data_IF_070286341170
#
_entry.id   IF_070286341170
#
_cell.length_a   1.000
_cell.length_b   1.000
_cell.length_c   1.000
_cell.angle_alpha   90.00
_cell.angle_beta   90.00
_cell.angle_gamma   90.00
#
_symmetry.space_group_name_H-M   'P 1'
#
loop_
_entity.id
_entity.type
_entity.pdbx_description
1 polymer ?
#
# COMPACT_ATOMS: atom_id res chain seq x y z
N UNK A 1 -19.42 8.25 17.46
CA UNK A 1 -20.13 7.04 17.19
C UNK A 1 -19.33 6.29 16.32
N UNK A 2 -18.01 4.99 16.84
CA UNK A 2 -17.38 4.44 15.94
C UNK A 2 -18.13 3.55 14.75
N UNK A 3 -17.55 3.65 13.83
CA UNK A 3 -17.97 3.26 12.64
C UNK A 3 -16.84 1.96 12.48
N UNK A 4 -17.67 0.62 12.68
CA UNK A 4 -17.17 -0.49 12.14
C UNK A 4 -17.03 -1.46 11.42
N UNK A 5 -15.89 -1.30 10.90
CA UNK A 5 -15.40 -2.28 9.94
C UNK A 5 -15.17 -3.59 10.15
N UNK A 6 -16.06 -4.51 9.00
CA UNK A 6 -15.67 -5.51 9.04
C UNK A 6 -15.38 -6.12 7.44
N UNK A 7 -14.56 -7.04 7.35
CA UNK A 7 -13.63 -7.84 6.29
C UNK A 7 -14.36 -9.26 5.97
N UNK A 8 -14.60 -9.27 5.34
CA UNK A 8 -15.48 -10.70 4.78
C UNK A 8 -14.73 -11.33 3.28
N UNK A 9 -14.43 -12.66 3.91
CA UNK A 9 -13.21 -13.15 2.97
C UNK A 9 -14.76 -14.18 2.64
N UNK A 10 -14.94 -14.24 1.20
CA UNK A 10 -15.21 -15.78 0.54
C UNK A 10 -14.29 -16.26 0.19
N UNK A 11 -14.47 -17.91 -0.09
CA UNK A 11 -13.62 -19.24 -0.35
C UNK A 11 -12.77 -18.91 -1.47
N UNK A 12 -11.72 -18.80 -1.15
CA UNK A 12 -10.44 -19.00 -2.22
C UNK A 12 -10.91 -17.98 -3.58
N UNK A 13 -9.82 -17.02 -3.58
CA UNK A 13 -9.50 -15.83 -4.46
C UNK A 13 -10.61 -14.44 -4.53
N UNK A 14 -11.73 -14.51 -3.65
CA UNK A 14 -12.34 -13.30 -3.86
C UNK A 14 -12.48 -12.57 -2.53
N UNK A 15 -11.97 -11.72 -1.93
CA UNK A 15 -12.06 -10.90 -0.72
C UNK A 15 -12.94 -9.79 -1.37
N UNK A 16 -14.29 -9.51 -0.73
CA UNK A 16 -15.45 -8.49 -0.78
C UNK A 16 -14.84 -7.30 0.51
N UNK A 17 -14.42 -6.49 0.24
CA UNK A 17 -13.74 -5.11 1.53
C UNK A 17 -15.76 -4.44 1.47
N UNK A 18 -16.11 -4.86 2.29
CA UNK A 18 -17.77 -3.62 2.47
C UNK A 18 -17.31 -2.45 3.63
N UNK A 19 -17.80 -1.32 3.11
CA UNK A 19 -17.71 -0.66 4.16
C UNK A 19 -19.11 -0.26 4.94
N UNK A 20 -20.08 -0.98 5.81
CA UNK A 20 -21.08 -0.49 6.43
C UNK A 20 -21.22 0.89 7.33
N UNK A 21 -21.81 2.38 6.58
CA UNK A 21 -22.10 3.28 7.43
C UNK A 21 -23.22 3.52 8.48
N UNK A 22 -23.37 3.36 9.47
CA UNK A 22 -24.35 3.31 10.39
C UNK A 22 -25.18 4.40 10.36
N UNK A 23 -26.69 3.79 9.71
CA UNK A 23 -27.51 5.09 9.54
C UNK A 23 -29.28 4.36 10.23
N UNK A 24 -28.48 3.07 10.50
CA UNK A 24 -29.32 2.05 10.85
C UNK A 24 -29.41 1.45 11.78
N UNK A 25 -29.93 2.23 13.63
CA UNK A 25 -29.60 1.66 14.80
C UNK A 25 -30.36 0.57 15.43
N UNK A 26 -31.60 -0.24 15.00
CA UNK A 26 -32.24 -0.97 15.32
C UNK A 26 -31.97 -2.41 15.16
N UNK A 27 -30.70 -2.86 15.24
CA UNK A 27 -30.14 -4.28 14.55
C UNK A 27 -28.95 -4.57 15.64
N UNK A 28 -29.36 -3.90 16.67
CA UNK A 28 -28.05 -4.72 18.07
C UNK A 28 -28.93 -6.38 18.65
N UNK A 29 -28.66 -7.63 17.48
CA UNK A 29 -28.81 -8.63 17.69
C UNK A 29 -28.07 -9.05 16.43
N UNK A 30 -27.50 -10.38 17.25
CA UNK A 30 -26.41 -11.73 16.64
C UNK A 30 -26.81 -11.08 15.08
N UNK A 31 -26.28 -10.80 14.34
CA UNK A 31 -26.11 -10.81 12.84
C UNK A 31 -25.70 -12.01 11.99
N UNK A 32 -26.65 -13.26 12.54
CA UNK A 32 -26.64 -14.06 11.43
C UNK A 32 -26.69 -13.30 9.93
N UNK A 33 -25.60 -13.44 9.43
CA UNK A 33 -25.50 -12.79 7.52
C UNK A 33 -25.86 -13.70 7.48
N UNK A 34 -26.83 -13.86 6.55
CA UNK A 34 -27.38 -14.84 5.80
C UNK A 34 -26.65 -15.12 4.64
N UNK A 35 -25.94 -16.13 4.25
CA UNK A 35 -24.95 -16.22 3.18
C UNK A 35 -25.59 -16.30 1.73
N UNK A 36 -24.70 -15.27 1.25
CA UNK A 36 -25.58 -15.15 0.06
C UNK A 36 -25.52 -16.72 -1.16
N UNK A 37 -24.73 -17.64 -0.50
CA UNK A 37 -24.45 -18.91 -0.97
C UNK A 37 -24.62 -19.58 -0.04
N UNK A 38 -25.37 -19.56 0.83
CA UNK A 38 -25.68 -20.77 2.08
C UNK A 38 -24.99 -21.13 2.79
N UNK A 39 -23.37 -20.84 2.89
CA UNK A 39 -22.07 -21.67 3.90
C UNK A 39 -21.85 -20.22 4.70
N UNK A 40 -21.44 -20.53 5.89
CA UNK A 40 -21.30 -18.90 7.06
C UNK A 40 -19.56 -18.59 6.56
N UNK A 41 -19.82 -17.51 6.44
CA UNK A 41 -18.86 -16.35 5.66
C UNK A 41 -18.02 -16.36 6.91
N UNK A 42 -16.52 -16.29 6.69
CA UNK A 42 -15.36 -15.91 7.84
C UNK A 42 -15.22 -14.71 7.98
N UNK A 43 -15.45 -13.91 9.20
CA UNK A 43 -15.19 -12.70 9.39
C UNK A 43 -13.64 -12.82 9.78
N UNK A 44 -12.86 -12.50 9.12
CA UNK A 44 -11.39 -12.56 9.49
C UNK A 44 -10.47 -11.08 10.01
N UNK A 45 -9.86 -10.99 11.33
CA UNK A 45 -9.49 -9.58 11.72
C UNK A 45 -8.10 -9.11 10.86
N UNK A 46 -7.50 -9.90 10.21
CA UNK A 46 -6.92 -9.13 8.40
C UNK A 46 -6.70 -10.47 7.21
N UNK A 47 -6.87 -10.22 5.99
CA UNK A 47 -6.28 -10.95 5.52
C UNK A 47 -5.47 -10.56 4.08
N UNK A 48 -4.54 -11.48 3.55
CA UNK A 48 -3.81 -11.02 2.57
C UNK A 48 -4.25 -11.19 1.10
N UNK A 49 -4.24 -9.83 0.43
CA UNK A 49 -4.74 -9.80 -0.63
C UNK A 49 -3.60 -9.12 -1.80
N UNK A 50 -3.24 -9.22 -3.17
CA UNK A 50 -2.32 -8.57 -4.25
C UNK A 50 -0.91 -8.83 -2.93
N UNK A 51 -0.70 -9.22 -2.10
CA UNK A 51 0.44 -9.10 -1.66
C UNK A 51 0.42 -8.05 -0.69
N UNK A 52 -0.95 -6.94 -0.09
CA UNK A 52 -1.06 -6.52 0.43
C UNK A 52 -1.89 -6.68 1.50
N UNK A 53 -1.64 -6.29 3.21
CA UNK A 53 -1.99 -7.06 4.32
C UNK A 53 -3.36 -5.65 4.46
N UNK A 54 -4.56 -6.51 4.52
CA UNK A 54 -5.67 -5.64 5.02
C UNK A 54 -5.67 -6.26 6.35
N UNK A 55 -5.88 -5.13 7.43
CA UNK A 55 -6.54 -5.55 8.70
C UNK A 55 -7.98 -4.78 8.85
N UNK A 56 -8.57 -5.13 10.32
CA UNK A 56 -10.22 -5.31 10.64
C UNK A 56 -10.02 -3.65 10.78
N UNK A 57 -9.12 -3.61 11.43
CA UNK A 57 -9.49 -1.60 11.89
C UNK A 57 -8.65 -0.66 10.71
N UNK A 58 -8.62 -1.07 9.83
CA UNK A 58 -8.03 -0.81 8.20
C UNK A 58 -6.48 0.25 8.56
N UNK A 59 -5.81 0.05 9.71
CA UNK A 59 -4.83 0.43 10.09
C UNK A 59 -3.42 -0.83 9.14
N UNK A 60 -2.75 0.13 8.23
CA UNK A 60 -1.51 -0.45 7.54
C UNK A 60 -0.41 -0.35 8.19
N UNK A 61 -0.35 -0.65 9.28
CA UNK A 61 0.68 -1.05 10.17
C UNK A 61 0.93 -3.01 9.93
N UNK A 62 0.30 -2.96 9.87
CA UNK A 62 0.90 -4.80 9.35
C UNK A 62 1.14 -4.71 7.93
N UNK A 63 0.83 -4.07 6.79
CA UNK A 63 1.35 -4.09 5.67
C UNK A 63 2.62 -3.34 5.70
N UNK A 64 2.95 -2.43 6.24
CA UNK A 64 4.14 -1.68 6.68
C UNK A 64 5.49 -2.45 7.43
N UNK A 65 5.04 -3.26 8.14
CA UNK A 65 5.90 -4.11 9.24
C UNK A 65 5.94 -5.11 7.88
N UNK A 66 5.05 -5.60 6.91
CA UNK A 66 5.75 -7.07 6.48
C UNK A 66 6.61 -6.84 5.28
N UNK A 67 6.12 -5.31 4.52
CA UNK A 67 6.64 -4.64 3.79
C UNK A 67 8.24 -3.90 4.53
N UNK A 68 8.48 -3.73 5.46
CA UNK A 68 9.57 -3.46 6.27
C UNK A 68 10.80 -4.36 6.45
N UNK A 69 10.11 -6.13 7.13
CA UNK A 69 11.05 -6.43 6.69
C UNK A 69 11.21 -7.38 5.86
N UNK A 70 10.49 -7.60 4.73
CA UNK A 70 11.17 -7.92 3.47
C UNK A 70 12.11 -6.88 2.83
N UNK A 71 12.06 -5.51 2.84
CA UNK A 71 13.11 -4.35 2.13
C UNK A 71 14.45 -4.58 3.66
N UNK A 72 13.97 -4.42 4.29
CA UNK A 72 15.56 -5.59 5.39
C UNK A 72 15.99 -6.51 4.45
N UNK A 73 15.83 -7.30 4.58
CA UNK A 73 16.01 -8.23 3.67
C UNK A 73 17.18 -8.19 2.30
N UNK A 74 16.49 -7.15 1.66
CA UNK A 74 17.41 -6.80 0.59
C UNK A 74 18.17 -5.83 0.70
N UNK A 75 17.87 -5.22 1.89
CA UNK A 75 18.97 -3.77 2.51
C UNK A 75 20.01 -4.90 2.72
N UNK A 76 20.37 -5.88 3.54
CA UNK A 76 21.64 -6.81 3.58
C UNK A 76 22.21 -7.37 2.47
N UNK A 77 21.23 -7.75 1.41
CA UNK A 77 21.96 -7.77 0.26
C UNK A 77 23.00 -6.56 -0.57
N UNK A 78 22.15 -5.81 -0.57
CA UNK A 78 22.57 -4.57 -0.79
C UNK A 78 24.26 -3.90 -0.21
N UNK A 79 24.15 -4.61 1.01
CA UNK A 79 25.10 -3.97 1.89
C UNK A 79 26.52 -4.78 1.68
N UNK A 80 26.41 -6.43 1.25
CA UNK A 80 27.06 -6.65 0.41
C UNK A 80 27.51 -6.87 -0.58
N UNK A 81 26.66 -6.24 -1.30
CA UNK A 81 27.38 -5.92 -2.62
C UNK A 81 28.56 -4.40 -2.50
N UNK A 82 28.01 -4.08 -1.56
CA UNK A 82 28.65 -2.44 -1.41
C UNK A 82 30.56 -3.09 -0.42
N UNK A 83 30.04 -4.22 -0.20
CA UNK A 83 31.46 -4.68 0.63
C UNK A 83 32.23 -5.60 -0.71
N UNK A 84 31.38 -5.85 -1.52
CA UNK A 84 32.05 -6.45 -2.84
C UNK A 84 32.35 -5.09 -3.59
N UNK A 85 32.97 -4.04 -3.09
CA UNK A 85 32.58 -2.81 -3.68
C UNK A 85 32.44 -2.54 -5.33
N UNK A 86 31.43 -2.89 -5.48
CA UNK A 86 30.63 -2.96 -6.89
C UNK A 86 30.03 -1.04 -6.82
N UNK A 87 30.71 -0.10 -8.18
CA UNK A 87 30.05 0.92 -8.33
C UNK A 87 29.01 1.19 -7.62
N UNK A 88 28.95 2.60 -7.25
CA UNK A 88 27.63 2.95 -7.10
C UNK A 88 26.62 2.98 -8.52
N UNK A 89 26.66 3.19 -9.56
CA UNK A 89 25.30 3.24 -9.86
C UNK A 89 24.73 1.34 -10.22
N UNK A 90 25.46 0.25 -9.97
CA UNK A 90 25.17 -1.11 -9.99
C UNK A 90 24.24 -1.24 -8.59
N UNK A 91 24.43 -0.16 -7.75
CA UNK A 91 24.29 -0.86 -6.18
C UNK A 91 22.59 -0.13 -6.73
N UNK A 92 22.67 1.58 -6.72
CA UNK A 92 21.69 2.30 -7.40
C UNK A 92 20.43 1.38 -8.10
N UNK A 93 21.12 0.90 -9.12
CA UNK A 93 20.39 -0.28 -9.78
C UNK A 93 19.75 -1.36 -9.53
N UNK A 94 20.41 -1.96 -8.24
CA UNK A 94 20.35 -3.04 -7.11
C UNK A 94 19.08 -2.70 -6.54
N UNK A 95 19.17 -1.28 -5.66
CA UNK A 95 18.15 -0.22 -5.06
C UNK A 95 16.53 -0.75 -5.75
N UNK A 96 16.49 0.00 -7.07
CA UNK A 96 15.67 0.31 -8.11
C UNK A 96 14.64 -1.00 -8.02
N UNK A 97 15.53 -2.09 -8.71
CA UNK A 97 14.76 -3.10 -8.77
C UNK A 97 14.47 -4.04 -7.91
N UNK A 98 15.00 -3.44 -6.67
CA UNK A 98 14.80 -4.86 -5.45
C UNK A 98 14.11 -4.00 -4.27
N UNK A 99 14.36 -2.80 -3.99
CA UNK A 99 13.66 -2.30 -2.70
C UNK A 99 13.01 -1.10 -3.03
N UNK A 100 12.79 -0.66 -3.71
CA UNK A 100 11.93 0.36 -4.54
C UNK A 100 10.62 -0.42 -4.97
N UNK A 101 10.81 -1.60 -5.44
CA UNK A 101 9.54 -2.42 -6.31
C UNK A 101 8.58 -2.93 -4.54
N UNK A 102 9.43 -3.29 -3.43
CA UNK A 102 8.92 -3.78 -2.76
C UNK A 102 8.12 -2.36 -1.65
N UNK A 103 8.99 -1.23 -1.74
CA UNK A 103 8.51 -0.03 -1.22
C UNK A 103 7.00 0.25 -1.86
N UNK A 104 7.42 0.50 -3.14
CA UNK A 104 6.03 1.26 -4.36
C UNK A 104 5.52 -0.27 -4.63
N UNK A 105 4.92 -1.29 -4.45
CA UNK A 105 4.05 -1.96 -4.46
C UNK A 105 2.47 -1.38 -3.68
N UNK A 106 1.96 -1.60 -5.01
CA UNK A 106 0.78 -0.83 -4.51
C UNK A 106 0.81 0.60 -3.60
N UNK A 107 1.49 1.06 -3.80
CA UNK A 107 1.85 2.36 -2.48
C UNK A 107 0.51 2.96 -2.70
N UNK A 108 -0.17 3.55 -3.77
CA UNK A 108 -1.11 4.25 -4.17
C UNK A 108 -2.16 4.03 -3.34
N UNK A 109 -2.80 3.10 -2.86
CA UNK A 109 -3.66 2.04 -1.93
C UNK A 109 -3.80 2.22 -0.71
N UNK A 110 -2.32 2.59 0.22
CA UNK A 110 -2.19 2.08 1.38
C UNK A 110 -1.60 3.33 2.32
N UNK A 111 -0.31 4.12 1.50
CA UNK A 111 0.45 4.79 1.95
C UNK A 111 -0.22 6.34 2.29
N UNK A 112 -1.04 6.87 1.77
CA UNK A 112 -2.20 7.82 2.26
C UNK A 112 -2.70 7.61 3.34
N UNK A 113 -2.43 6.32 4.00
CA UNK A 113 -3.67 6.26 5.49
C UNK A 113 -2.60 5.43 6.53
N UNK A 114 -0.96 5.76 6.09
CA UNK A 114 -0.39 5.59 6.53
C UNK A 114 -0.08 5.99 7.66
N UNK A 115 -0.20 5.99 9.50
CA UNK A 115 0.60 6.56 10.19
C UNK A 115 2.18 7.43 10.52
N UNK A 116 2.50 8.05 11.07
CA UNK A 116 3.54 8.91 11.23
C UNK A 116 4.64 7.94 11.58
N UNK A 117 4.62 7.09 12.43
CA UNK A 117 5.33 5.97 13.09
C UNK A 117 5.61 5.29 11.52
N UNK A 118 4.78 4.62 10.76
CA UNK A 118 4.55 3.87 9.57
C UNK A 118 5.80 4.44 8.94
N UNK A 119 5.19 5.89 8.33
CA UNK A 119 5.89 7.14 7.42
C UNK A 119 7.74 7.08 8.07
N UNK A 120 7.97 6.89 9.07
CA UNK A 120 8.97 6.67 9.65
C UNK A 120 9.75 5.72 9.63
N UNK A 121 9.06 4.72 9.52
CA UNK A 121 9.86 3.09 9.15
C UNK A 121 10.00 3.11 7.90
N UNK A 122 9.11 3.52 7.16
CA UNK A 122 9.46 3.22 5.30
C UNK A 122 10.85 4.24 5.15
N UNK A 123 10.55 5.23 5.71
CA UNK A 123 11.39 6.59 5.07
C UNK A 123 13.14 5.71 6.01
N UNK A 124 13.25 5.31 6.97
CA UNK A 124 14.81 4.91 7.22
C UNK A 124 15.10 3.84 6.70
N UNK A 125 14.23 2.61 5.69
CA UNK A 125 14.73 1.73 4.75
C UNK A 125 15.62 2.48 3.67
N UNK A 126 15.13 3.38 3.33
CA UNK A 126 15.54 4.19 2.17
C UNK A 126 16.98 5.02 3.03
N UNK A 127 16.77 5.36 3.96
CA UNK A 127 17.64 6.27 4.51
C UNK A 127 19.09 5.31 4.80
N UNK A 128 19.06 3.95 4.96
CA UNK A 128 19.97 3.00 5.34
C UNK A 128 20.35 2.74 3.87
N UNK A 129 19.69 2.37 2.88
CA UNK A 129 20.25 2.63 1.15
C UNK A 129 21.04 3.65 0.46
N UNK A 130 20.66 4.71 1.12
CA UNK A 130 20.91 6.27 1.12
C UNK A 130 22.79 5.89 1.25
N UNK A 131 22.44 5.69 2.64
CA UNK A 131 24.24 5.78 3.59
C UNK A 131 25.09 4.37 2.51
N UNK A 132 24.41 3.24 2.43
CA UNK A 132 24.95 1.94 2.06
C UNK A 132 25.60 2.55 0.12
N UNK A 133 25.09 3.54 -0.24
CA UNK A 133 25.31 3.56 -1.64
C UNK A 133 26.07 4.47 -1.53
N UNK A 134 25.48 5.61 -1.14
CA UNK A 134 26.72 7.18 -1.02
C UNK A 134 25.93 8.15 -2.09
N UNK A 135 24.83 7.85 -2.46
CA UNK A 135 24.09 8.98 -3.17
C UNK A 135 22.58 9.29 -2.88
N UNK A 136 22.44 10.29 -2.56
CA UNK A 136 20.75 10.78 -2.76
C UNK A 136 19.68 10.30 -2.93
N UNK A 137 19.03 9.50 -2.14
CA UNK A 137 17.58 8.81 -3.08
C UNK A 137 16.39 9.74 -2.78
N UNK A 138 15.61 9.66 -3.54
CA UNK A 138 14.10 9.63 -3.01
C UNK A 138 13.43 9.31 -2.11
N UNK A 139 12.85 10.48 -1.19
CA UNK A 139 12.11 9.75 0.05
C UNK A 139 11.19 9.10 -0.53
N UNK A 140 10.49 8.22 0.36
CA UNK A 140 9.18 7.40 0.44
C UNK A 140 7.75 8.21 0.04
N UNK A 141 7.65 9.28 0.63
CA UNK A 141 7.29 10.06 0.26
C UNK A 141 6.90 10.96 -1.87
N UNK A 142 8.20 11.07 -1.72
CA UNK A 142 8.15 11.10 -2.88
C UNK A 142 8.04 10.21 -4.55
N UNK A 143 8.23 9.12 -3.70
CA UNK A 143 7.99 7.43 -4.61
C UNK A 143 6.56 7.91 -4.49
N UNK A 144 5.37 8.31 -3.58
CA UNK A 144 4.11 7.67 -3.68
C UNK A 144 3.60 9.08 -4.14
N UNK A 145 4.04 10.29 -4.27
CA UNK A 145 3.52 11.22 -5.06
C UNK A 145 3.99 11.18 -6.48
N UNK A 146 5.15 10.37 -6.62
CA UNK A 146 5.42 10.06 -8.12
C UNK A 146 4.22 9.25 -8.79
N UNK A 147 4.04 8.25 -8.11
CA UNK A 147 2.98 7.03 -8.36
C UNK A 147 1.82 7.07 -8.25
N UNK A 148 1.32 8.10 -7.23
CA UNK A 148 0.28 9.01 -7.81
C UNK A 148 -0.05 10.01 -8.50
N UNK A 149 0.79 10.87 -9.08
CA UNK A 149 0.93 11.42 -10.54
C UNK A 149 0.52 10.91 -11.23
N UNK A 150 1.51 9.87 -11.79
CA UNK A 150 1.47 8.87 -12.91
C UNK A 150 0.18 7.85 -12.88
N UNK A 151 -0.09 7.81 -12.16
CA UNK A 151 -1.56 7.21 -11.94
C UNK A 151 -2.97 8.11 -12.04
N UNK A 152 -2.81 8.67 -11.58
CA UNK A 152 -3.93 10.20 -12.50
C UNK A 152 -3.71 10.45 -13.67
N UNK A 153 -2.37 10.91 -14.14
CA UNK A 153 -2.35 11.19 -15.53
C UNK A 153 -3.06 9.99 -16.53
N UNK A 154 -2.54 8.77 -15.97
CA UNK A 154 -2.62 7.37 -16.66
C UNK A 154 -4.43 7.34 -16.87
N UNK A 155 -5.12 8.15 -15.77
CA UNK A 155 -6.43 8.37 -15.91
C UNK A 155 -6.78 9.26 -16.83
N UNK A 156 -6.32 10.63 -16.52
CA UNK A 156 -6.61 11.76 -17.62
C UNK A 156 -6.50 11.18 -18.91
N UNK A 157 -5.17 10.70 -19.08
CA UNK A 157 -4.82 10.12 -20.81
C UNK A 157 -5.58 9.12 -21.38
N UNK A 158 -6.46 8.51 -20.88
CA UNK A 158 -7.39 7.38 -21.33
C UNK A 158 -9.40 7.82 -21.17
N UNK A 159 -9.27 8.16 -21.95
CA UNK A 159 -11.01 8.72 -22.11
C UNK A 159 -11.81 7.34 -22.02
N UNK A 160 -11.02 5.97 -21.97
CA UNK A 160 -12.30 5.35 -22.22
C UNK A 160 -12.01 4.28 -20.64
N UNK A 161 -11.29 5.27 -19.66
CA UNK A 161 -11.07 4.63 -18.33
C UNK A 161 -12.21 4.96 -17.13
N UNK A 162 -12.82 3.79 -16.54
CA UNK A 162 -14.45 4.26 -15.61
C UNK A 162 -14.23 5.30 -15.00
N UNK A 163 -12.78 5.85 -14.42
CA UNK A 163 -12.65 6.98 -14.10
C UNK A 163 -12.51 8.83 -14.49
N UNK A 164 -12.13 8.16 -15.65
CA UNK A 164 -11.89 9.40 -16.45
C UNK A 164 -12.50 10.55 -16.09
N UNK A 165 -13.68 10.49 -15.83
CA UNK A 165 -14.71 12.04 -15.82
C UNK A 165 -14.57 12.42 -14.03
N UNK A 166 -13.41 11.21 -13.06
CA UNK A 166 -13.53 11.93 -12.11
C UNK A 166 -11.92 12.88 -11.71
N UNK A 167 -11.56 12.70 -12.76
CA UNK A 167 -10.06 13.61 -12.80
C UNK A 167 -10.28 14.37 -13.94
N UNK A 168 -11.32 15.19 -14.03
CA UNK A 168 -11.08 16.57 -14.80
C UNK A 168 -10.40 17.69 -14.61
N UNK A 169 -9.55 17.68 -15.73
CA UNK A 169 -8.28 18.89 -15.93
C UNK A 169 -8.93 20.22 -15.24
N UNK A 170 -8.79 21.21 -13.97
CA UNK A 170 -9.15 22.43 -13.88
C UNK A 170 -8.33 23.13 -14.55
N UNK A 171 -9.79 24.40 -15.29
CA UNK A 171 -8.98 25.06 -16.26
C UNK A 171 -8.35 26.00 -16.34
N UNK A 172 -7.24 26.02 -15.33
CA UNK A 172 -6.16 26.89 -14.94
C UNK A 172 -4.88 26.30 -14.70
N UNK A 173 -5.34 24.80 -15.40
CA UNK A 173 -3.98 24.50 -16.07
C UNK A 173 -2.48 24.38 -14.88
N UNK A 174 -3.02 24.93 -13.66
CA UNK A 174 -1.96 24.81 -12.85
C UNK A 174 -1.69 23.74 -11.02
N UNK A 175 -0.76 23.14 -11.31
CA UNK A 175 -0.14 22.18 -10.03
C UNK A 175 1.16 22.46 -10.02
#
# INVERSE_FOLDING_TARGET
>A
MHSSNHIVKFTNDTTVVGLISKNDESARAQSDHSPLFGSPVEIVKSTKFIGVHLAENFTWSLNTTSISKKAQQRLYFLQRLRKAHLPHPILTMFYRGTIVSVLSSCITAWFGNCTDSDRKTLQRIVRTAEKIIGVSLPSITDMYTTRCIRKANSIVDDPTHPSHTLFILLPSGKR
#
